data_IF_510032392396
#
_entry.id   IF_510032392396
#
_cell.length_a   1.000
_cell.length_b   1.000
_cell.length_c   1.000
_cell.angle_alpha   90.00
_cell.angle_beta   90.00
_cell.angle_gamma   90.00
#
_symmetry.space_group_name_H-M   'P 1'
#
loop_
_entity.id
_entity.type
_entity.pdbx_description
1 polymer ?
#
# COMPACT_ATOMS: atom_id res chain seq x y z
N UNK A 1 -2.26 -26.03 -8.60
CA UNK A 1 -2.82 -25.92 -7.25
C UNK A 1 -4.22 -26.90 -6.80
N UNK A 2 -4.32 -27.67 -5.72
CA UNK A 2 -5.67 -28.31 -5.53
C UNK A 2 -6.70 -26.96 -5.62
N UNK A 3 -7.92 -27.05 -5.86
CA UNK A 3 -9.15 -26.10 -6.17
C UNK A 3 -9.35 -25.87 -4.45
N UNK A 4 -9.07 -26.98 -3.48
CA UNK A 4 -9.86 -26.78 -2.03
C UNK A 4 -9.04 -25.82 -1.20
N UNK A 5 -7.84 -25.39 -2.11
CA UNK A 5 -7.02 -24.96 -1.30
C UNK A 5 -7.20 -23.40 -1.49
N UNK A 6 -7.74 -23.47 -2.37
CA UNK A 6 -7.83 -21.92 -3.29
C UNK A 6 -8.48 -20.75 -2.89
N UNK A 7 -9.71 -21.43 -1.92
CA UNK A 7 -10.91 -20.36 -1.37
C UNK A 7 -9.65 -20.29 0.03
N UNK A 8 -9.14 -20.95 0.97
CA UNK A 8 -8.63 -20.53 2.79
C UNK A 8 -7.20 -19.70 2.04
N UNK A 9 -6.99 -19.84 0.92
CA UNK A 9 -5.55 -19.26 0.90
C UNK A 9 -5.63 -17.71 0.01
N UNK A 10 -7.02 -17.97 -0.78
CA UNK A 10 -7.61 -16.65 -1.10
C UNK A 10 -8.02 -15.45 0.23
N UNK A 11 -8.40 -16.22 1.31
CA UNK A 11 -9.20 -15.53 2.20
C UNK A 11 -7.84 -15.11 3.45
N UNK A 12 -7.15 -15.54 3.29
CA UNK A 12 -5.38 -15.75 3.73
C UNK A 12 -5.19 -14.26 2.80
N UNK A 13 -4.77 -14.49 1.77
CA UNK A 13 -4.22 -13.06 1.26
C UNK A 13 -5.21 -11.73 1.37
N UNK A 14 -6.61 -12.10 1.48
CA UNK A 14 -7.45 -10.96 1.27
C UNK A 14 -7.48 -10.49 3.27
N UNK A 15 -7.11 -10.85 4.21
CA UNK A 15 -7.12 -10.49 5.06
C UNK A 15 -5.65 -9.84 5.63
N UNK A 16 -4.42 -10.43 5.14
CA UNK A 16 -3.07 -10.27 5.13
C UNK A 16 -2.67 -8.60 4.22
N UNK A 17 -4.20 -8.70 3.30
CA UNK A 17 -3.62 -6.81 2.79
C UNK A 17 -5.10 -5.91 3.33
N UNK A 18 -5.82 -6.81 4.26
CA UNK A 18 -7.14 -5.62 4.66
C UNK A 18 -6.42 -4.87 5.11
N UNK A 19 -5.79 -5.04 6.64
CA UNK A 19 -5.24 -3.96 7.45
C UNK A 19 -4.94 -2.42 6.65
N UNK A 20 -4.15 -2.90 5.94
CA UNK A 20 -3.49 -1.99 5.15
C UNK A 20 -4.15 -0.90 4.60
N UNK A 21 -4.81 -1.83 3.79
CA UNK A 21 -5.73 -1.23 2.82
C UNK A 21 -7.32 -0.10 2.82
N UNK A 22 -7.16 -0.95 4.22
CA UNK A 22 -8.67 -0.03 4.86
C UNK A 22 -7.63 1.72 5.43
N UNK A 23 -6.28 1.41 6.14
CA UNK A 23 -6.52 2.37 6.58
C UNK A 23 -5.72 3.55 6.06
N UNK A 24 -5.22 3.65 4.94
CA UNK A 24 -5.34 4.90 4.08
C UNK A 24 -6.87 5.54 3.93
N UNK A 25 -7.95 5.08 3.48
CA UNK A 25 -9.24 5.88 3.44
C UNK A 25 -9.46 6.35 4.53
N UNK A 26 -9.28 5.14 5.72
CA UNK A 26 -9.69 6.03 7.29
C UNK A 26 -9.06 6.96 7.96
N UNK A 27 -7.89 7.20 7.63
CA UNK A 27 -7.13 8.29 7.49
C UNK A 27 -7.50 9.82 6.71
N UNK A 28 -8.14 9.68 5.32
CA UNK A 28 -8.22 10.11 4.05
C UNK A 28 -9.93 10.40 5.10
N UNK A 29 -10.47 9.86 5.35
CA UNK A 29 -12.19 9.78 5.62
C UNK A 29 -12.83 9.36 4.80
N UNK A 30 -12.63 8.85 3.84
CA UNK A 30 -13.54 8.13 2.85
C UNK A 30 -13.81 6.48 3.21
N UNK A 31 -14.94 6.52 2.20
CA UNK A 31 -15.51 5.22 2.40
C UNK A 31 -14.30 3.68 2.05
N UNK A 32 -14.08 3.52 3.10
CA UNK A 32 -12.82 2.04 2.84
C UNK A 32 -13.30 1.24 1.74
N UNK A 33 -14.54 0.59 1.78
CA UNK A 33 -15.03 -0.39 0.50
C UNK A 33 -15.13 0.01 -0.67
N UNK A 34 -15.25 1.34 -1.00
CA UNK A 34 -14.56 1.95 -2.32
C UNK A 34 -13.44 1.50 -2.91
N UNK A 35 -12.43 1.79 -2.00
CA UNK A 35 -10.95 1.42 -2.31
C UNK A 35 -10.38 0.32 -1.75
N UNK A 36 -11.03 -0.80 -1.24
CA UNK A 36 -11.14 -1.85 -1.54
C UNK A 36 -11.87 -3.13 -2.78
N UNK A 37 -12.75 -2.42 -3.44
CA UNK A 37 -13.31 -2.56 -4.39
C UNK A 37 -12.78 -2.09 -5.79
N UNK A 38 -11.90 -1.14 -5.39
CA UNK A 38 -10.71 -0.60 -7.03
C UNK A 38 -9.37 -1.50 -6.70
N UNK A 39 -9.25 -1.41 -5.19
CA UNK A 39 -8.01 -2.29 -5.41
C UNK A 39 -7.80 -3.92 -6.02
N UNK A 40 -9.32 -4.77 -5.74
CA UNK A 40 -9.89 -5.98 -6.14
C UNK A 40 -9.60 -5.96 -7.80
N UNK A 41 -10.67 -4.86 -8.37
CA UNK A 41 -10.52 -4.98 -9.52
C UNK A 41 -9.37 -4.44 -10.59
N UNK A 42 -8.23 -3.49 -9.85
CA UNK A 42 -7.11 -3.04 -10.37
C UNK A 42 -6.30 -4.16 -10.25
N UNK A 43 -6.18 -5.41 -9.10
CA UNK A 43 -5.75 -6.33 -9.05
C UNK A 43 -5.94 -7.52 -10.45
N UNK A 44 -7.18 -7.39 -10.30
CA UNK A 44 -7.66 -8.80 -11.20
C UNK A 44 -7.23 -7.92 -12.62
N UNK A 45 -7.30 -6.96 -13.14
CA UNK A 45 -6.59 -6.28 -14.36
C UNK A 45 -5.27 -6.08 -14.46
N UNK A 46 -4.32 -6.26 -13.26
CA UNK A 46 -2.94 -6.50 -13.44
C UNK A 46 -2.26 -7.92 -13.85
N UNK A 47 -3.51 -9.10 -13.08
CA UNK A 47 -2.99 -10.32 -13.37
C UNK A 47 -3.63 -10.62 -14.89
N UNK A 48 -4.79 -10.18 -15.06
CA UNK A 48 -5.06 -9.97 -16.65
C UNK A 48 -3.92 -9.46 -17.73
N UNK A 49 -3.60 -8.40 -17.34
CA UNK A 49 -1.91 -7.79 -18.35
C UNK A 49 -0.81 -8.68 -18.18
N UNK A 50 -0.72 -8.64 -17.25
CA UNK A 50 0.63 -9.80 -17.22
C UNK A 50 0.08 -11.29 -17.48
N UNK A 51 -0.68 -11.47 -17.84
CA UNK A 51 -1.39 -13.05 -18.56
C UNK A 51 -1.27 -13.76 -17.05
N UNK A 52 -1.43 -13.94 -15.78
CA UNK A 52 -0.98 -14.56 -14.66
C UNK A 52 0.85 -14.76 -14.42
N UNK A 53 1.60 -14.04 -15.32
CA UNK A 53 2.81 -14.25 -14.73
C UNK A 53 3.58 -13.94 -13.47
N UNK A 54 3.29 -12.64 -12.54
CA UNK A 54 3.13 -12.33 -11.53
C UNK A 54 2.55 -12.12 -10.66
N UNK A 55 2.66 -12.88 -9.72
CA UNK A 55 1.48 -12.87 -8.13
C UNK A 55 1.39 -11.75 -7.46
N UNK A 56 0.80 -10.73 -7.94
CA UNK A 56 0.92 -8.86 -6.96
C UNK A 56 -0.28 -9.03 -6.52
N UNK A 57 -0.81 -8.04 -5.56
CA UNK A 57 -1.85 -7.64 -4.85
C UNK A 57 -2.03 -5.93 -5.07
N UNK A 58 -2.73 -5.34 -5.54
CA UNK A 58 -2.86 -3.82 -5.50
C UNK A 58 -3.41 -3.05 -4.18
N UNK A 59 -2.48 -3.10 -3.14
CA UNK A 59 -3.38 -1.90 -2.05
C UNK A 59 -2.88 -0.31 -2.34
N UNK A 60 -3.30 -0.20 -1.05
CA UNK A 60 -3.35 1.37 -1.00
C UNK A 60 -1.73 1.72 -0.43
N UNK A 61 -1.46 2.48 -1.57
CA UNK A 61 0.30 3.14 -0.94
C UNK A 61 0.54 3.99 0.09
N UNK A 62 0.58 3.70 1.05
CA UNK A 62 1.45 4.49 2.14
C UNK A 62 2.06 5.38 2.12
N UNK A 63 3.16 5.47 0.80
CA UNK A 63 3.89 7.14 -0.13
C UNK A 63 3.04 8.09 -0.20
N UNK A 64 1.71 7.70 -0.42
CA UNK A 64 1.01 9.25 -0.86
C UNK A 64 0.39 9.61 0.50
N UNK A 65 0.19 9.18 1.67
CA UNK A 65 0.02 9.50 2.79
C UNK A 65 0.13 11.08 3.06
N UNK A 66 1.63 10.96 3.05
CA UNK A 66 2.21 12.20 3.58
C UNK A 66 1.64 13.55 2.47
N UNK A 67 1.95 13.25 1.29
CA UNK A 67 1.44 14.37 -0.01
C UNK A 67 0.18 14.77 0.32
N UNK A 68 -0.61 13.24 0.14
CA UNK A 68 -1.42 13.50 -0.06
C UNK A 68 -2.36 14.36 1.21
N UNK A 69 -2.38 14.08 2.28
CA UNK A 69 -2.70 14.81 3.81
C UNK A 69 -2.45 16.18 3.25
N UNK A 70 -1.49 16.84 3.25
CA UNK A 70 -1.01 17.89 2.99
C UNK A 70 -2.44 18.86 1.62
N UNK A 71 -1.95 18.21 0.39
CA UNK A 71 -3.12 18.42 -0.91
C UNK A 71 -4.57 18.76 -0.80
N UNK A 72 -4.82 17.84 0.35
CA UNK A 72 -6.52 17.45 0.89
C UNK A 72 -6.69 18.75 1.55
N UNK A 73 -6.02 18.86 3.07
CA UNK A 73 -5.78 19.91 3.74
C UNK A 73 -5.81 21.82 3.14
N UNK A 74 -4.91 21.56 2.04
CA UNK A 74 -4.93 22.58 1.70
C UNK A 74 -6.16 23.20 0.48
N UNK A 75 -5.88 22.22 -0.55
CA UNK A 75 -6.94 22.39 -1.60
C UNK A 75 -8.23 21.66 -1.53
N UNK A 76 -8.34 20.59 -0.77
CA UNK A 76 -9.17 19.54 -1.07
C UNK A 76 -9.13 18.37 -1.62
N UNK A 77 -9.99 17.60 -1.52
CA UNK A 77 -10.13 15.90 -1.29
C UNK A 77 -9.72 15.56 -2.94
N UNK A 78 -10.96 17.06 -4.06
CA UNK A 78 -10.92 16.70 -5.24
C UNK A 78 -9.98 16.88 -6.03
N UNK A 79 -8.92 17.81 -5.58
CA UNK A 79 -7.29 17.84 -6.00
C UNK A 79 -6.40 16.80 -5.94
N UNK A 80 -6.71 15.88 -4.65
CA UNK A 80 -5.77 14.96 -4.37
C UNK A 80 -6.29 13.70 -5.71
N UNK A 81 -7.57 13.35 -6.00
CA UNK A 81 -8.06 12.64 -6.91
C UNK A 81 -7.17 13.04 -8.44
N UNK A 82 -7.07 14.05 -8.62
CA UNK A 82 -6.39 14.75 -9.45
C UNK A 82 -5.22 14.31 -9.88
N UNK A 83 -4.66 14.59 -8.62
CA UNK A 83 -2.85 14.18 -8.44
C UNK A 83 -2.98 12.48 -8.28
N UNK A 84 -4.14 11.72 -8.03
CA UNK A 84 -3.64 10.46 -8.18
C UNK A 84 -3.70 9.75 -9.76
N UNK A 85 -4.42 10.28 -10.20
CA UNK A 85 -4.65 10.09 -11.90
C UNK A 85 -3.20 10.49 -12.05
N UNK A 86 -2.87 11.77 -12.19
CA UNK A 86 -2.01 12.31 -13.07
C UNK A 86 -0.53 11.41 -12.69
N UNK A 87 -0.40 11.25 -11.46
CA UNK A 87 0.54 10.10 -10.94
C UNK A 87 0.73 8.61 -12.05
N UNK A 88 -0.51 8.68 -11.85
CA UNK A 88 -0.94 6.89 -12.75
C UNK A 88 -0.37 7.22 -13.40
N UNK A 89 -0.85 8.16 -14.63
CA UNK A 89 -0.52 8.53 -16.20
C UNK A 89 0.89 8.25 -16.52
N UNK A 90 1.69 9.31 -15.55
CA UNK A 90 3.23 9.01 -14.89
C UNK A 90 3.95 7.88 -14.99
N UNK A 91 2.96 7.22 -13.80
CA UNK A 91 3.62 5.67 -13.83
C UNK A 91 3.35 4.95 -15.41
N UNK A 92 2.32 5.33 -16.08
CA UNK A 92 2.31 4.12 -16.98
C UNK A 92 3.33 4.87 -18.41
N UNK A 93 3.76 6.27 -18.57
CA UNK A 93 5.07 6.65 -19.21
C UNK A 93 6.45 5.91 -18.94
N UNK A 94 6.48 5.93 -17.47
CA UNK A 94 7.78 4.94 -16.90
C UNK A 94 7.92 3.67 -17.41
N UNK A 95 6.56 2.98 -16.91
CA UNK A 95 6.27 2.00 -17.51
C UNK A 95 6.78 1.52 -18.96
N UNK A 96 6.28 2.23 -20.18
CA UNK A 96 6.98 2.53 -21.37
C UNK A 96 8.45 2.50 -21.39
N UNK A 97 9.04 3.52 -21.09
CA UNK A 97 10.13 3.91 -21.29
C UNK A 97 10.97 2.73 -20.39
N UNK A 98 10.88 2.00 -19.35
CA UNK A 98 11.09 1.04 -19.12
C UNK A 98 11.29 -0.17 -20.18
N UNK A 99 9.85 -0.43 -20.73
CA UNK A 99 9.89 -1.41 -21.71
C UNK A 99 10.56 -1.41 -23.00
N UNK A 100 11.24 -0.04 -23.34
CA UNK A 100 11.75 0.33 -24.79
C UNK A 100 13.65 0.07 -23.91
N UNK A 101 13.34 0.61 -22.85
CA UNK A 101 15.59 1.13 -22.65
C UNK A 101 15.75 0.14 -21.42
N UNK A 102 15.26 -0.94 -20.97
CA UNK A 102 15.21 -2.43 -20.11
C UNK A 102 15.29 -1.42 -18.82
N UNK A 103 15.64 -2.38 -17.87
CA UNK A 103 15.57 -1.86 -16.76
C UNK A 103 17.05 -1.50 -15.74
N UNK A 104 17.71 -2.11 -16.41
CA UNK A 104 19.96 -1.59 -16.14
C UNK A 104 20.00 -0.61 -15.48
N UNK A 105 19.08 0.53 -15.61
CA UNK A 105 19.44 1.70 -15.27
C UNK A 105 18.47 1.66 -13.85
N UNK A 106 17.59 1.53 -13.60
CA UNK A 106 16.81 1.00 -12.40
C UNK A 106 17.93 0.91 -11.22
N UNK A 107 19.17 -0.17 -11.54
CA UNK A 107 20.04 -0.84 -10.47
C UNK A 107 21.01 0.49 -10.38
N UNK A 108 21.33 1.42 -11.07
CA UNK A 108 21.86 2.63 -10.81
C UNK A 108 21.48 3.50 -10.39
N UNK A 109 20.38 4.07 -10.70
CA UNK A 109 19.75 5.26 -9.59
C UNK A 109 19.47 4.90 -8.53
N UNK A 110 18.65 3.47 -8.17
CA UNK A 110 18.30 2.54 -6.91
C UNK A 110 18.82 1.53 -6.73
N UNK A 111 20.09 1.49 -5.93
CA UNK A 111 20.89 0.22 -5.87
C UNK A 111 20.24 -0.49 -4.95
N UNK A 112 20.82 -1.78 -4.50
CA UNK A 112 19.78 -2.60 -3.56
C UNK A 112 19.81 -2.04 -2.13
N UNK A 113 21.08 -1.47 -2.04
CA UNK A 113 21.43 -0.41 -0.99
C UNK A 113 20.59 0.89 -0.40
N UNK A 114 20.41 1.00 -1.16
CA UNK A 114 18.62 2.59 -1.36
C UNK A 114 17.83 1.97 -1.27
N UNK A 115 17.03 1.27 -1.97
CA UNK A 115 15.80 0.39 -1.95
C UNK A 115 15.34 -0.12 -0.86
N UNK A 116 16.58 -0.70 0.06
CA UNK A 116 16.02 -1.63 1.13
C UNK A 116 15.41 -0.66 2.37
N UNK A 117 16.72 0.21 2.45
CA UNK A 117 16.19 1.12 3.76
C UNK A 117 14.67 2.11 3.14
N UNK A 118 14.75 2.84 2.13
CA UNK A 118 13.46 3.11 1.56
C UNK A 118 12.27 2.16 1.90
N UNK A 119 12.02 0.99 2.06
CA UNK A 119 11.00 0.22 2.10
C UNK A 119 10.87 -0.42 3.31
N UNK A 120 11.90 -0.24 4.18
CA UNK A 120 12.11 -0.47 5.35
C UNK A 120 11.76 0.86 6.36
N UNK A 121 11.62 2.04 6.15
CA UNK A 121 11.14 3.53 6.09
C UNK A 121 9.77 3.40 6.17
N UNK A 122 9.70 2.71 5.08
CA UNK A 122 8.05 3.20 4.62
C UNK A 122 7.30 2.33 5.50
N UNK A 123 7.85 1.40 6.18
CA UNK A 123 7.35 -0.03 7.22
C UNK A 123 6.88 0.30 8.34
N UNK A 124 8.48 1.39 9.11
CA UNK A 124 8.85 1.55 10.10
C UNK A 124 7.60 3.22 10.05
N UNK A 125 7.06 3.75 9.74
CA UNK A 125 6.66 5.17 9.49
C UNK A 125 5.14 4.77 10.04
N UNK A 126 4.74 3.25 8.87
CA UNK A 126 3.34 2.46 9.53
C UNK A 126 3.16 2.19 10.72
N UNK A 127 4.36 1.88 11.32
CA UNK A 127 4.35 1.42 12.59
C UNK A 127 3.69 1.52 13.87
N UNK A 128 4.06 3.14 13.87
CA UNK A 128 3.26 4.56 14.51
C UNK A 128 1.60 4.07 14.74
N UNK A 129 0.91 3.97 13.64
CA UNK A 129 -0.80 4.46 12.79
C UNK A 129 -0.98 2.93 13.47
N UNK A 130 -0.33 1.94 13.23
CA UNK A 130 -0.50 0.51 13.43
C UNK A 130 -0.61 0.13 15.34
N UNK A 131 0.27 0.69 15.78
CA UNK A 131 0.15 0.65 17.50
C UNK A 131 -0.75 1.56 17.94
N UNK A 132 -1.18 2.65 17.36
CA UNK A 132 -2.50 3.53 17.52
C UNK A 132 -3.94 2.57 17.21
N UNK A 133 -3.79 2.17 16.48
CA UNK A 133 -5.23 1.78 16.17
C UNK A 133 -5.41 -0.36 17.00
N UNK A 134 -4.28 -0.37 17.36
CA UNK A 134 -4.50 -1.55 18.27
C UNK A 134 -4.31 -1.16 19.64
N UNK A 135 -4.57 0.33 20.05
CA UNK A 135 -4.20 0.72 21.24
C UNK A 135 -3.77 0.05 21.90
N UNK A 136 -2.14 0.15 21.70
CA UNK A 136 -0.90 0.38 22.43
C UNK A 136 -0.17 1.52 22.58
N UNK A 137 -0.60 2.34 22.10
CA UNK A 137 -0.26 3.78 22.41
C UNK A 137 -1.48 4.58 23.70
N UNK A 138 -1.41 3.74 24.76
CA UNK A 138 -1.57 4.20 25.49
C UNK A 138 -0.61 5.21 26.40
N UNK A 139 -1.25 6.45 27.17
CA UNK A 139 -0.93 7.44 27.83
C UNK A 139 -0.01 7.13 29.10
N UNK A 140 -0.55 6.35 29.68
CA UNK A 140 0.23 5.32 31.29
C UNK A 140 0.18 4.22 30.64
N UNK A 141 1.87 3.82 30.96
CA UNK A 141 2.45 2.38 31.22
C UNK A 141 1.44 1.61 32.43
N UNK A 142 0.16 0.84 31.49
CA UNK A 142 -0.23 -0.19 32.82
C UNK A 142 0.57 -1.18 32.81
N UNK A 143 1.10 -1.30 33.67
CA UNK A 143 1.77 -2.59 34.31
C UNK A 143 1.25 -3.85 33.94
N UNK A 144 0.27 -3.93 34.07
CA UNK A 144 -0.40 -5.50 33.70
C UNK A 144 -0.11 -5.72 31.87
N UNK A 145 0.47 -4.67 31.13
CA UNK A 145 0.69 -5.05 29.94
C UNK A 145 2.30 -5.54 29.44
N UNK A 146 2.78 -5.36 30.53
CA UNK A 146 4.46 -5.80 30.35
C UNK A 146 4.78 -6.89 30.46
N UNK A 147 3.57 -7.62 31.47
CA UNK A 147 3.99 -9.13 31.70
C UNK A 147 4.06 -9.92 30.05
N UNK A 148 3.08 -9.75 29.39
CA UNK A 148 2.63 -9.90 28.24
C UNK A 148 4.20 -10.68 27.48
N UNK A 149 5.07 -9.62 27.47
CA UNK A 149 6.29 -9.58 26.53
C UNK A 149 7.47 -10.16 27.27
N UNK A 150 7.63 -10.78 28.51
CA UNK A 150 8.78 -11.62 28.44
C UNK A 150 8.35 -13.21 29.09
#
# INVERSE_FOLDING_TARGET
MPAKLLIPLSIQHMFAMFGASVLVPFVFGINPAIVLFMNGVGTLLFILITKGKAPAYLGSSFAFLAPAGIVITKFGYEYALGSFVAVGFCGCILALLIYKFGSDWIDVVLPPAAMGPVVALIGLELSGTAASNAGLLEEKIQPENAIVFL
#
